data_IF_216900352359
#
_entry.id   IF_216900352359
#
_cell.length_a   1.000
_cell.length_b   1.000
_cell.length_c   1.000
_cell.angle_alpha   90.00
_cell.angle_beta   90.00
_cell.angle_gamma   90.00
#
_symmetry.space_group_name_H-M   'P 1'
#
loop_
_entity.id
_entity.type
_entity.pdbx_description
1 polymer ?
#
# COMPACT_ATOMS: atom_id res chain seq x y z
N UNK A 1 -13.58 20.10 -4.05
CA UNK A 1 -12.85 18.64 -4.04
C UNK A 1 -12.49 19.10 -2.90
N UNK A 2 -12.99 18.23 -1.65
CA UNK A 2 -12.40 18.30 -0.59
C UNK A 2 -11.44 17.45 -0.44
N UNK A 3 -10.44 18.02 0.57
CA UNK A 3 -8.99 18.21 0.62
C UNK A 3 -9.08 16.74 1.56
N UNK A 4 -8.57 15.56 1.35
CA UNK A 4 -8.20 14.28 2.11
C UNK A 4 -7.45 14.98 3.39
N UNK A 5 -6.48 15.69 3.27
CA UNK A 5 -6.22 16.22 4.90
C UNK A 5 -5.99 17.42 4.31
N UNK A 6 -5.55 18.37 5.27
CA UNK A 6 -5.85 19.78 5.65
C UNK A 6 -4.37 20.52 5.59
N UNK A 7 -3.87 20.88 5.03
CA UNK A 7 -2.96 22.14 4.61
C UNK A 7 -2.06 21.91 6.08
N UNK A 8 -3.20 22.62 6.55
CA UNK A 8 -2.39 22.82 8.14
C UNK A 8 -1.47 21.97 8.66
N UNK A 9 -2.52 20.66 9.02
CA UNK A 9 -1.38 19.10 9.49
C UNK A 9 -0.10 18.77 9.01
N UNK A 10 -0.31 19.02 7.30
CA UNK A 10 1.18 19.29 6.62
C UNK A 10 2.24 19.91 7.18
N UNK A 11 1.45 21.35 7.42
CA UNK A 11 2.74 22.47 7.71
C UNK A 11 3.37 22.13 8.92
N UNK A 12 2.50 21.64 10.12
CA UNK A 12 3.10 21.36 11.52
C UNK A 12 3.94 20.20 11.05
N UNK A 13 3.19 19.22 10.89
CA UNK A 13 4.07 17.84 10.28
C UNK A 13 6.20 18.98 9.60
N UNK A 14 5.66 19.52 8.89
CA UNK A 14 7.09 19.87 7.85
C UNK A 14 7.75 21.23 8.94
N UNK A 15 7.37 21.48 10.18
CA UNK A 15 7.22 22.27 10.69
C UNK A 15 7.33 23.79 10.09
N UNK A 16 6.65 24.46 9.19
CA UNK A 16 6.35 25.50 8.04
C UNK A 16 5.32 26.56 8.49
N UNK A 17 5.76 27.55 9.00
CA UNK A 17 5.03 28.84 9.47
C UNK A 17 5.27 29.74 8.51
N UNK A 18 5.31 29.63 7.04
CA UNK A 18 4.90 30.45 6.22
C UNK A 18 3.75 30.30 5.23
N UNK A 19 3.49 30.81 4.27
CA UNK A 19 2.75 30.93 3.26
C UNK A 19 3.33 30.27 1.73
N UNK A 20 4.20 30.29 1.85
CA UNK A 20 5.44 30.38 0.46
C UNK A 20 5.29 28.86 -0.43
N UNK A 21 5.37 28.04 0.22
CA UNK A 21 5.26 26.89 -0.30
C UNK A 21 3.61 26.10 -0.03
N UNK A 22 2.41 26.96 -0.01
CA UNK A 22 1.30 26.78 0.04
C UNK A 22 0.85 25.85 -1.10
N UNK A 23 0.94 26.86 -2.54
CA UNK A 23 0.94 25.99 -3.81
C UNK A 23 1.27 24.93 -4.28
N UNK A 24 2.88 24.65 -3.58
CA UNK A 24 3.10 23.60 -3.93
C UNK A 24 2.80 21.95 -2.74
N UNK A 25 2.58 22.83 -1.48
CA UNK A 25 2.18 21.39 -0.76
C UNK A 25 0.71 21.69 -0.72
N UNK A 26 -0.20 22.42 -1.65
CA UNK A 26 -1.47 21.92 -1.81
C UNK A 26 -1.50 20.76 -3.44
N UNK A 27 -0.21 21.07 -4.18
CA UNK A 27 -0.16 20.19 -5.29
C UNK A 27 0.30 18.99 -4.98
N UNK A 28 1.29 18.45 -4.02
CA UNK A 28 1.92 17.24 -3.72
C UNK A 28 0.49 16.68 -3.07
N UNK A 29 -0.51 17.40 -2.49
CA UNK A 29 -1.81 16.58 -1.58
C UNK A 29 -2.86 15.94 -2.49
N UNK A 30 -2.80 16.69 -3.60
CA UNK A 30 -3.73 16.28 -4.67
C UNK A 30 -3.02 15.55 -5.56
N UNK A 31 -1.89 15.51 -5.52
CA UNK A 31 -1.25 14.25 -6.43
C UNK A 31 -1.18 12.97 -5.93
N UNK A 32 -0.60 13.43 -4.35
CA UNK A 32 -0.39 12.23 -3.51
C UNK A 32 -2.14 11.23 -3.50
N UNK A 33 -2.72 12.28 -3.08
CA UNK A 33 -4.60 11.68 -3.24
C UNK A 33 -4.67 11.66 -4.37
N UNK A 34 -4.53 11.16 -5.79
CA UNK A 34 -5.27 10.94 -6.72
C UNK A 34 -4.41 9.74 -6.67
N UNK A 35 -2.98 9.55 -6.59
CA UNK A 35 -2.30 8.22 -6.41
C UNK A 35 -2.41 7.53 -5.90
N UNK A 36 -2.96 7.56 -4.55
CA UNK A 36 -3.25 6.43 -3.24
C UNK A 36 -5.09 6.14 -3.96
N UNK A 37 -5.76 7.08 -4.39
CA UNK A 37 -7.17 7.03 -4.47
C UNK A 37 -7.26 6.00 -6.02
N UNK A 38 -6.47 6.31 -7.14
CA UNK A 38 -6.33 5.53 -8.11
C UNK A 38 -5.70 3.60 -7.23
N UNK A 39 -4.68 3.93 -6.89
CA UNK A 39 -4.34 2.16 -6.11
C UNK A 39 -5.00 1.50 -5.47
N UNK A 40 -6.20 2.07 -4.45
CA UNK A 40 -7.39 1.58 -4.11
C UNK A 40 -8.66 1.38 -4.21
N UNK A 41 -8.65 1.91 -5.85
CA UNK A 41 -9.76 1.11 -6.92
C UNK A 41 -10.80 2.31 -6.92
N UNK A 42 -10.31 3.36 -6.29
CA UNK A 42 -11.55 4.52 -6.21
C UNK A 42 -11.64 5.30 -7.54
N UNK A 43 -13.08 4.67 -8.22
CA UNK A 43 -13.99 5.27 -9.09
C UNK A 43 -14.20 7.47 -8.61
N UNK A 44 -14.38 8.15 -9.64
CA UNK A 44 -15.39 9.38 -9.45
C UNK A 44 -16.42 9.16 -9.37
N UNK A 45 -16.52 9.52 -7.78
CA UNK A 45 -17.72 9.81 -7.22
C UNK A 45 -17.85 8.61 -5.58
N UNK A 46 -16.74 7.79 -5.59
CA UNK A 46 -16.51 7.31 -4.48
C UNK A 46 -15.69 8.18 -3.31
N UNK A 47 -15.83 8.00 -2.21
CA UNK A 47 -15.33 8.41 -0.80
C UNK A 47 -14.01 8.11 -0.46
N UNK A 48 -13.51 8.90 -0.25
CA UNK A 48 -11.94 8.56 0.31
C UNK A 48 -12.45 8.33 1.78
N UNK A 49 -11.53 6.94 1.83
CA UNK A 49 -11.95 6.12 3.39
C UNK A 49 -10.93 7.13 4.37
N UNK A 50 -11.71 7.96 5.73
CA UNK A 50 -11.07 8.78 6.40
C UNK A 50 -10.17 7.95 7.01
N UNK A 51 -10.29 6.77 7.25
CA UNK A 51 -9.04 5.86 8.18
C UNK A 51 -8.01 5.79 7.25
N UNK A 52 -7.33 5.87 5.87
CA UNK A 52 -6.43 5.77 5.36
C UNK A 52 -5.77 7.37 4.72
N UNK A 53 -6.25 8.61 5.52
CA UNK A 53 -5.64 10.08 5.16
C UNK A 53 -4.53 9.77 6.03
N UNK A 54 -3.93 9.37 6.92
CA UNK A 54 -2.60 9.53 7.41
C UNK A 54 -1.63 9.27 6.13
N UNK A 55 -1.81 7.85 5.53
CA UNK A 55 -1.14 7.43 4.35
C UNK A 55 -0.68 8.86 3.61
N UNK A 56 -1.83 9.50 3.21
CA UNK A 56 -1.80 10.55 2.37
C UNK A 56 -0.77 11.80 3.02
N UNK A 57 -1.29 11.83 4.54
CA UNK A 57 -0.14 12.67 5.16
C UNK A 57 1.45 12.02 5.13
N UNK A 58 1.65 11.28 5.33
CA UNK A 58 3.12 10.52 5.25
C UNK A 58 3.53 10.83 4.09
N UNK A 59 3.23 10.50 3.15
CA UNK A 59 3.43 10.29 1.68
C UNK A 59 3.80 11.78 1.57
N UNK A 60 2.83 12.71 1.58
CA UNK A 60 3.51 14.00 1.21
C UNK A 60 4.78 14.74 1.86
N UNK A 61 4.62 14.47 3.42
CA UNK A 61 5.87 14.67 3.89
C UNK A 61 7.19 14.05 3.54
N UNK A 62 7.41 12.86 3.04
CA UNK A 62 8.39 12.04 2.25
C UNK A 62 8.01 12.57 0.50
N UNK A 63 7.41 13.16 0.04
CA UNK A 63 7.92 13.87 -1.81
C UNK A 63 8.41 15.26 -1.29
N UNK A 64 7.72 16.07 -0.18
CA UNK A 64 8.53 17.60 0.42
C UNK A 64 9.47 16.89 0.33
N UNK A 65 10.55 16.03 1.22
CA UNK A 65 11.61 15.87 1.91
C UNK A 65 12.30 15.60 0.71
N UNK A 66 11.75 14.63 -0.67
CA UNK A 66 12.68 14.31 -1.66
C UNK A 66 12.81 15.50 -2.56
N UNK A 67 11.71 16.39 -2.68
CA UNK A 67 11.84 17.31 -3.71
C UNK A 67 12.78 18.25 -2.94
N UNK A 68 12.77 18.93 -1.88
CA UNK A 68 13.22 19.77 -1.59
C UNK A 68 15.19 19.24 -0.94
N UNK A 69 15.55 18.04 -0.97
CA UNK A 69 16.55 17.15 -1.24
C UNK A 69 17.01 17.20 -2.83
N UNK A 70 16.14 17.05 -4.23
CA UNK A 70 16.70 16.76 -5.22
C UNK A 70 17.64 17.82 -5.69
N UNK A 71 17.21 19.05 -5.00
CA UNK A 71 18.37 21.01 -5.44
C UNK A 71 19.39 20.79 -4.58
N UNK A 72 20.13 20.10 -3.53
CA UNK A 72 21.01 19.40 -2.89
C UNK A 72 21.99 19.02 -3.93
N UNK A 73 23.24 19.80 -4.15
CA UNK A 73 23.90 19.13 -5.42
C UNK A 73 24.95 17.78 -4.77
N UNK A 74 25.15 18.14 -3.43
CA UNK A 74 25.71 16.74 -2.54
C UNK A 74 25.78 16.92 -1.30
N UNK A 75 25.00 15.98 -0.73
CA UNK A 75 24.90 15.64 0.65
C UNK A 75 25.40 14.37 1.14
N UNK A 76 26.66 14.26 1.80
CA UNK A 76 27.22 13.21 2.05
C UNK A 76 27.19 13.79 3.61
N UNK A 77 26.81 12.82 4.81
CA UNK A 77 26.92 12.65 6.02
C UNK A 77 26.65 11.35 6.52
N UNK A 78 27.81 11.02 7.00
CA UNK A 78 28.70 9.99 7.32
C UNK A 78 27.48 8.68 7.25
N UNK A 79 27.24 7.65 6.19
CA UNK A 79 27.02 6.44 6.79
C UNK A 79 25.72 6.05 6.78
N UNK A 80 24.42 6.48 6.30
CA UNK A 80 23.13 6.24 6.09
C UNK A 80 22.95 6.11 4.43
N UNK A 81 23.16 4.97 4.10
CA UNK A 81 22.53 5.06 2.41
C UNK A 81 20.79 5.65 2.18
N UNK A 82 20.71 6.47 2.01
CA UNK A 82 19.12 6.42 1.78
C UNK A 82 18.96 6.14 0.34
N UNK A 83 18.15 4.39 0.72
CA UNK A 83 17.37 3.43 -0.51
C UNK A 83 16.52 4.33 -0.93
N UNK A 84 16.30 4.81 -2.05
CA UNK A 84 15.15 5.66 -2.83
C UNK A 84 14.09 4.20 -3.47
N UNK A 85 13.26 4.19 -2.65
CA UNK A 85 12.29 3.19 -3.40
C UNK A 85 11.54 3.39 -4.76
N UNK A 86 10.94 2.89 -5.72
CA UNK A 86 10.56 3.66 -6.84
C UNK A 86 9.10 3.81 -6.54
N UNK A 87 8.39 3.59 -5.23
CA UNK A 87 6.92 4.11 -5.15
C UNK A 87 7.31 4.75 -3.46
N UNK A 88 6.63 6.46 -3.92
CA UNK A 88 5.83 6.72 -2.46
C UNK A 88 5.33 5.92 -1.35
N UNK A 89 4.39 4.40 -2.06
CA UNK A 89 3.17 4.58 -1.40
C UNK A 89 3.98 2.75 -1.21
N UNK A 90 5.38 2.51 -1.51
CA UNK A 90 5.82 0.90 -1.54
C UNK A 90 5.72 0.55 0.32
N UNK A 91 5.77 1.73 1.05
CA UNK A 91 5.94 1.21 2.57
C UNK A 91 4.62 0.61 2.85
N UNK A 92 3.35 1.67 2.35
CA UNK A 92 1.91 1.35 2.90
C UNK A 92 1.34 0.52 2.10
N UNK A 93 1.67 -0.24 0.66
CA UNK A 93 1.14 -0.80 0.13
C UNK A 93 2.04 -2.36 0.79
N UNK A 94 1.93 -2.30 2.08
CA UNK A 94 2.33 -3.77 2.61
C UNK A 94 1.64 -4.87 2.40
N UNK A 95 1.67 -5.59 1.29
CA UNK A 95 0.62 -6.99 0.70
C UNK A 95 -0.66 -6.58 0.79
N UNK A 96 -1.53 -6.34 0.26
CA UNK A 96 -2.75 -6.49 0.19
C UNK A 96 -2.50 -7.38 -0.58
N UNK A 97 -3.60 -8.49 0.04
CA UNK A 97 -3.80 -9.89 -0.65
C UNK A 97 -4.62 -10.28 -1.33
N UNK A 98 -4.64 -10.51 -2.31
CA UNK A 98 -5.89 -10.80 -3.46
C UNK A 98 -6.65 -12.25 -3.01
N UNK A 99 -8.03 -12.06 -2.65
CA UNK A 99 -8.45 -13.25 -2.56
C UNK A 99 -9.42 -13.78 -3.88
N UNK A 100 -9.73 -14.55 -4.68
CA UNK A 100 -9.91 -15.10 -5.73
C UNK A 100 -10.59 -16.40 -6.02
N UNK A 101 -11.56 -16.78 -6.50
CA UNK A 101 -12.21 -17.67 -6.92
C UNK A 101 -11.46 -19.02 -7.24
N UNK A 102 -10.44 -18.90 -7.40
CA UNK A 102 -9.42 -19.88 -8.26
C UNK A 102 -8.13 -20.25 -7.80
N UNK A 103 -7.21 -21.00 -7.08
CA UNK A 103 -5.68 -21.01 -6.52
C UNK A 103 -4.56 -20.29 -7.70
N UNK A 104 -5.04 -19.77 -8.51
CA UNK A 104 -4.71 -18.72 -9.53
C UNK A 104 -4.07 -17.54 -9.28
N UNK A 105 -3.39 -16.77 -9.87
CA UNK A 105 -2.79 -15.39 -9.95
C UNK A 105 -3.97 -14.66 -11.16
N UNK A 106 -4.36 -15.59 -12.23
CA UNK A 106 -5.11 -15.51 -13.23
C UNK A 106 -6.86 -15.31 -13.01
N UNK A 107 -7.35 -15.80 -11.91
CA UNK A 107 -8.43 -15.96 -11.46
C UNK A 107 -9.03 -14.79 -10.91
N UNK A 108 -10.25 -14.63 -11.42
CA UNK A 108 -11.20 -13.68 -11.05
C UNK A 108 -11.08 -13.19 -9.18
N UNK A 109 -11.23 -11.92 -9.09
CA UNK A 109 -10.97 -11.81 -7.92
C UNK A 109 -12.31 -11.84 -7.22
N UNK A 110 -12.39 -12.14 -6.09
CA UNK A 110 -13.62 -12.27 -4.96
C UNK A 110 -13.50 -10.95 -3.91
N UNK A 111 -11.81 -10.24 -3.57
CA UNK A 111 -11.47 -9.44 -2.95
C UNK A 111 -10.29 -9.24 -2.85
N UNK A 112 -10.02 -7.81 -2.53
CA UNK A 112 -8.65 -7.23 -1.58
C UNK A 112 -8.63 -7.34 -0.10
N UNK A 113 -7.50 -7.84 0.53
CA UNK A 113 -7.58 -8.08 1.70
C UNK A 113 -6.65 -6.90 2.15
N UNK A 114 -6.66 -6.50 3.04
CA UNK A 114 -5.87 -5.28 3.86
C UNK A 114 -4.93 -5.80 4.76
N UNK A 115 -3.93 -5.68 4.96
CA UNK A 115 -3.30 -5.76 6.48
C UNK A 115 -4.11 -5.56 7.58
N UNK A 116 -4.11 -6.60 8.29
CA UNK A 116 -4.89 -6.82 9.65
C UNK A 116 -6.46 -7.61 9.71
N UNK A 117 -6.47 -8.03 8.39
CA UNK A 117 -7.87 -8.38 7.74
C UNK A 117 -7.28 -9.74 8.40
N UNK A 118 -8.59 -10.34 9.12
CA UNK A 118 -8.30 -11.79 9.43
C UNK A 118 -9.39 -12.34 8.40
N UNK A 119 -8.40 -13.59 7.85
CA UNK A 119 -9.43 -14.64 7.13
C UNK A 119 -8.93 -16.27 7.75
N UNK A 120 -10.22 -16.85 7.81
CA UNK A 120 -10.33 -17.83 8.57
C UNK A 120 -10.04 -18.96 7.07
N UNK A 121 -8.95 -19.90 7.15
CA UNK A 121 -9.19 -20.92 6.95
C UNK A 121 -8.90 -22.32 6.40
N UNK A 122 -9.22 -23.55 6.01
CA UNK A 122 -9.42 -24.44 6.44
C UNK A 122 -8.83 -25.95 5.99
N UNK A 123 -8.14 -25.05 4.45
CA UNK A 123 -7.03 -25.86 4.11
C UNK A 123 -5.87 -25.10 2.92
N UNK A 124 -5.06 -25.64 2.77
CA UNK A 124 -4.26 -25.19 1.59
C UNK A 124 -3.61 -26.20 0.28
N UNK A 125 -2.68 -25.05 -0.43
CA UNK A 125 -2.47 -26.24 -1.48
C UNK A 125 -1.05 -25.18 -1.75
N UNK A 126 -0.06 -25.86 -3.14
CA UNK A 126 0.83 -25.59 -3.32
C UNK A 126 0.96 -25.98 -4.68
N UNK A 127 0.91 -25.19 -5.47
CA UNK A 127 1.01 -24.86 -7.35
C UNK A 127 1.49 -23.70 -7.71
N UNK A 128 1.21 -23.31 -8.82
CA UNK A 128 2.03 -22.41 -9.75
C UNK A 128 2.61 -21.30 -9.45
N UNK A 129 3.88 -21.67 -8.09
CA UNK A 129 4.68 -21.07 -7.24
C UNK A 129 4.20 -20.11 -6.47
N UNK A 130 3.08 -20.58 -5.47
CA UNK A 130 2.33 -20.20 -4.43
C UNK A 130 1.88 -21.04 -3.66
N UNK A 131 1.95 -20.79 -2.64
CA UNK A 131 1.26 -21.79 -0.95
C UNK A 131 -0.20 -20.96 -1.55
N UNK A 132 -1.23 -21.34 -1.06
CA UNK A 132 -2.85 -21.29 -1.41
C UNK A 132 -3.36 -21.50 -0.40
N UNK A 133 -3.98 -20.39 0.56
CA UNK A 133 -4.59 -20.87 1.64
C UNK A 133 -6.27 -20.80 0.69
N UNK A 134 -7.14 -22.01 1.85
CA UNK A 134 -8.71 -21.93 1.03
C UNK A 134 -9.28 -21.64 2.39
N UNK A 135 -10.05 -20.12 1.84
CA UNK A 135 -11.15 -19.54 2.54
C UNK A 135 -12.82 -20.36 2.34
N UNK A 136 -13.46 -21.04 3.37
CA UNK A 136 -14.36 -21.21 3.18
C UNK A 136 -15.58 -20.37 3.25
N UNK A 137 -16.39 -20.34 2.51
CA UNK A 137 -17.59 -19.51 2.06
C UNK A 137 -18.96 -20.36 2.09
N UNK A 138 -20.20 -19.41 2.05
CA UNK A 138 -21.53 -19.75 2.10
C UNK A 138 -21.82 -20.83 0.72
N UNK A 139 -23.15 -21.71 0.98
CA UNK A 139 -22.94 -22.28 -0.30
C UNK A 139 -22.16 -23.54 -0.87
N UNK A 140 -20.81 -23.70 0.06
CA UNK A 140 -19.92 -24.85 -0.65
C UNK A 140 -18.92 -24.36 -1.70
N UNK A 141 -18.99 -22.95 -1.83
CA UNK A 141 -17.99 -22.07 -2.11
C UNK A 141 -16.80 -21.77 -1.62
N UNK A 142 -15.45 -21.57 -2.08
CA UNK A 142 -14.32 -21.32 -1.78
C UNK A 142 -13.51 -20.11 -2.50
N UNK A 143 -12.66 -19.44 -1.47
CA UNK A 143 -12.08 -18.44 -1.91
C UNK A 143 -10.35 -18.61 -1.62
N UNK A 144 -9.35 -18.21 -2.86
CA UNK A 144 -8.06 -18.76 -2.57
C UNK A 144 -7.25 -17.53 -2.47
N UNK A 145 -6.15 -17.58 -1.25
CA UNK A 145 -5.66 -16.37 -0.93
C UNK A 145 -4.33 -16.74 -1.12
N UNK A 146 -3.10 -15.85 -1.69
CA UNK A 146 -1.85 -16.57 -1.77
C UNK A 146 -1.01 -16.24 -0.55
N UNK A 147 -0.33 -17.12 0.33
CA UNK A 147 0.16 -16.91 1.55
C UNK A 147 1.87 -16.94 1.59
N UNK A 148 2.77 -17.22 0.41
CA UNK A 148 4.01 -17.06 0.31
C UNK A 148 4.12 -17.88 -1.21
N UNK A 149 5.54 -17.83 -1.14
CA UNK A 149 5.94 -18.31 -2.66
C UNK A 149 6.83 -20.06 -2.29
N UNK A 150 6.67 -20.81 -3.38
CA UNK A 150 7.01 -22.23 -3.43
C UNK A 150 8.03 -22.14 -5.17
N UNK A 151 9.44 -22.70 -4.02
CA UNK A 151 10.18 -23.44 -5.71
C UNK A 151 9.67 -24.34 -6.31
N UNK A 152 9.72 -24.62 -7.28
CA UNK A 152 9.52 -25.39 -8.43
C UNK A 152 9.51 -27.01 -8.26
N UNK A 153 9.39 -27.55 -6.63
CA UNK A 153 9.38 -28.59 -6.08
C UNK A 153 8.38 -28.21 -4.87
N UNK A 154 7.63 -27.19 -5.15
CA UNK A 154 6.93 -27.45 -3.92
C UNK A 154 7.48 -27.16 -2.66
N UNK A 155 8.33 -26.55 -2.55
CA UNK A 155 9.03 -26.18 -1.46
C UNK A 155 9.04 -24.81 -0.81
N UNK A 156 8.33 -24.16 -0.08
CA UNK A 156 7.83 -23.26 0.57
C UNK A 156 9.35 -22.35 1.06
N UNK A 157 9.10 -21.16 0.35
CA UNK A 157 10.52 -20.42 0.40
C UNK A 157 10.46 -19.25 0.97
N UNK A 158 8.85 -18.97 1.03
CA UNK A 158 8.11 -17.11 1.96
C UNK A 158 7.18 -17.28 2.72
N UNK A 159 6.83 -16.60 3.69
CA UNK A 159 5.51 -17.02 4.05
C UNK A 159 5.25 -15.36 4.60
N UNK A 160 3.94 -14.82 3.91
CA UNK A 160 3.82 -13.23 3.54
C UNK A 160 2.70 -13.18 5.51
N UNK A 161 2.46 -13.81 6.15
CA UNK A 161 1.31 -14.16 7.05
C UNK A 161 2.27 -14.89 8.41
N UNK A 162 1.81 -14.10 9.13
CA UNK A 162 2.05 -14.55 10.69
C UNK A 162 1.55 -15.48 10.92
N UNK A 163 1.23 -16.93 10.96
CA UNK A 163 0.86 -17.85 12.26
C UNK A 163 0.49 -18.46 13.51
N UNK A 164 -0.16 -17.58 14.09
CA UNK A 164 -0.81 -17.82 15.38
C UNK A 164 -1.29 -19.36 15.36
#
# INVERSE_FOLDING_TARGET
MDSVIELQDLKTMLQLNTTDQDGLLNLIIKNTTKALRFKLGLNAGKEFPQELDYIVLEVCVRRYNRLKNEGMASYSQEGESITFKSDDFDDFLSESINLRWGAKTDSDLIATLNPGDVVTYDAFSKHDGYVWLRQVRDNGQFGYLASGECDNSDKCISSWDKFE
#
